data_IF_541428188626
#
_entry.id   IF_541428188626
#
_cell.length_a   1.000
_cell.length_b   1.000
_cell.length_c   1.000
_cell.angle_alpha   90.00
_cell.angle_beta   90.00
_cell.angle_gamma   90.00
#
_symmetry.space_group_name_H-M   'P 1'
#
loop_
_entity.id
_entity.type
_entity.pdbx_description
1 polymer ?
#
# COMPACT_ATOMS: atom_id res chain seq x y z
N UNK A 1 69.62 15.40 10.64
CA UNK A 1 68.55 14.53 11.10
C UNK A 1 67.09 14.96 10.05
N UNK A 2 67.25 13.91 8.86
CA UNK A 2 66.61 14.06 7.55
C UNK A 2 64.74 13.39 7.46
N UNK A 3 64.86 12.49 8.71
CA UNK A 3 63.19 11.59 8.49
C UNK A 3 62.26 12.64 9.28
N UNK A 4 62.25 13.82 9.81
CA UNK A 4 60.91 14.18 10.50
C UNK A 4 59.82 15.05 9.68
N UNK A 5 60.47 14.95 8.32
CA UNK A 5 60.20 16.02 7.48
C UNK A 5 59.01 15.18 6.09
N UNK A 6 59.38 14.03 6.24
CA UNK A 6 59.01 12.37 5.28
C UNK A 6 57.99 12.35 5.87
N UNK A 7 58.05 11.96 6.93
CA UNK A 7 56.98 11.55 8.20
C UNK A 7 55.51 12.16 8.29
N UNK A 8 55.90 13.89 8.05
CA UNK A 8 54.99 14.32 8.24
C UNK A 8 54.20 14.85 6.92
N UNK A 9 54.73 14.74 5.53
CA UNK A 9 54.37 15.04 4.63
C UNK A 9 53.25 13.64 4.17
N UNK A 10 53.83 12.59 4.87
CA UNK A 10 53.44 11.20 4.60
C UNK A 10 51.92 11.41 5.50
N UNK A 11 51.95 11.78 6.77
CA UNK A 11 50.56 11.89 7.21
C UNK A 11 49.46 12.99 7.31
N UNK A 12 50.37 13.98 6.74
CA UNK A 12 49.78 14.89 5.80
C UNK A 12 48.59 14.68 4.73
N UNK A 13 48.95 14.20 3.95
CA UNK A 13 48.46 12.97 2.71
C UNK A 13 48.02 12.09 3.29
N UNK A 14 48.10 11.26 4.40
CA UNK A 14 46.91 10.47 4.58
C UNK A 14 45.78 11.08 4.95
N UNK A 15 45.37 12.05 5.85
CA UNK A 15 44.81 13.03 6.32
C UNK A 15 43.83 13.82 5.53
N UNK A 16 44.60 13.95 4.37
CA UNK A 16 43.74 15.13 2.96
C UNK A 16 43.25 13.68 2.21
N UNK A 17 43.74 12.26 2.30
CA UNK A 17 43.07 10.73 1.30
C UNK A 17 41.88 10.92 2.49
N UNK A 18 41.99 10.57 3.81
CA UNK A 18 40.66 10.68 4.61
C UNK A 18 39.71 11.39 4.30
N UNK A 19 40.08 12.81 4.21
CA UNK A 19 38.98 13.56 4.08
C UNK A 19 38.43 13.81 3.00
N UNK A 20 39.23 13.44 1.73
CA UNK A 20 38.54 13.28 0.65
C UNK A 20 37.52 11.95 0.35
N UNK A 21 38.43 10.83 1.30
CA UNK A 21 37.25 9.78 0.84
C UNK A 21 36.08 10.05 2.07
N UNK A 22 35.92 10.85 3.10
CA UNK A 22 34.87 10.98 3.73
C UNK A 22 34.01 11.94 3.33
N UNK A 23 34.55 13.05 2.34
CA UNK A 23 33.39 13.83 1.89
C UNK A 23 32.86 13.00 0.87
N UNK A 24 33.37 12.31 -0.19
CA UNK A 24 32.98 11.32 -0.99
C UNK A 24 31.90 10.54 -0.80
N UNK A 25 31.98 10.35 0.40
CA UNK A 25 31.04 9.19 0.75
C UNK A 25 29.55 9.44 1.22
N UNK A 26 29.75 11.45 1.57
CA UNK A 26 28.83 12.07 2.31
C UNK A 26 27.70 12.37 1.33
N UNK A 27 28.71 12.37 0.05
CA UNK A 27 28.25 12.90 -1.16
C UNK A 27 27.25 11.66 -1.87
N UNK A 28 27.75 10.09 -2.03
CA UNK A 28 27.12 9.25 -2.45
C UNK A 28 26.04 8.67 -1.36
N UNK A 29 26.14 8.98 -0.40
CA UNK A 29 24.80 8.29 0.90
C UNK A 29 23.80 8.15 0.16
N UNK A 30 23.16 9.72 -0.22
CA UNK A 30 21.90 9.64 -0.51
C UNK A 30 21.37 8.95 -1.94
N UNK A 31 22.34 8.71 -3.01
CA UNK A 31 22.74 7.30 -4.09
C UNK A 31 22.65 5.98 -3.65
N UNK A 32 23.35 5.74 -2.10
CA UNK A 32 23.08 4.38 -2.33
C UNK A 32 22.05 4.08 -1.32
N UNK A 33 21.38 5.59 -0.44
CA UNK A 33 20.51 5.15 0.44
C UNK A 33 18.88 4.71 -1.18
N UNK A 34 19.19 5.73 -2.02
CA UNK A 34 18.21 5.42 -2.83
C UNK A 34 17.74 4.34 -3.71
N UNK A 35 19.10 3.53 -3.99
CA UNK A 35 19.31 2.10 -4.65
C UNK A 35 19.04 1.21 -3.51
N UNK A 36 19.08 1.48 -2.17
CA UNK A 36 18.50 0.58 -1.18
C UNK A 36 17.57 0.65 -1.12
N UNK A 37 16.90 1.93 -1.26
CA UNK A 37 15.33 1.96 -1.48
C UNK A 37 14.36 1.25 -2.55
N UNK A 38 15.03 1.57 -3.34
CA UNK A 38 14.80 1.00 -5.00
C UNK A 38 14.29 -1.08 -4.81
N UNK A 39 15.73 -1.21 -4.36
CA UNK A 39 16.28 -2.54 -4.03
C UNK A 39 15.07 -3.55 -3.42
N UNK A 40 15.14 -2.40 -2.25
CA UNK A 40 14.08 -3.09 -1.01
C UNK A 40 12.42 -2.89 -1.44
N UNK A 41 11.85 -2.00 -2.11
CA UNK A 41 10.96 -1.82 -3.23
C UNK A 41 10.65 -2.99 -4.14
N UNK A 42 11.62 -3.41 -4.88
CA UNK A 42 11.56 -4.25 -6.05
C UNK A 42 11.21 -5.84 -5.08
N UNK A 43 11.90 -5.69 -4.01
CA UNK A 43 12.29 -7.01 -3.52
C UNK A 43 10.29 -7.17 -2.59
N UNK A 44 10.22 -6.05 -1.97
CA UNK A 44 8.72 -5.99 -1.61
C UNK A 44 7.53 -6.24 -2.62
N UNK A 45 7.59 -5.74 -3.87
CA UNK A 45 7.04 -6.41 -4.86
C UNK A 45 7.29 -7.47 -5.50
N UNK A 46 8.25 -8.32 -5.28
CA UNK A 46 8.24 -9.14 -5.83
C UNK A 46 7.61 -10.42 -5.03
N UNK A 47 8.14 -9.88 -3.43
CA UNK A 47 6.96 -10.73 -2.23
C UNK A 47 5.93 -10.78 -2.32
N UNK A 48 5.20 -9.23 -2.87
CA UNK A 48 4.03 -9.51 -2.49
C UNK A 48 3.51 -10.18 -4.08
N UNK A 49 3.65 -10.19 -5.06
CA UNK A 49 3.29 -11.21 -6.74
C UNK A 49 3.38 -12.90 -6.06
N UNK A 50 4.58 -13.31 -5.53
CA UNK A 50 4.67 -14.61 -4.88
C UNK A 50 3.58 -15.12 -3.52
N UNK A 51 3.14 -13.77 -2.79
CA UNK A 51 2.20 -13.88 -1.91
C UNK A 51 0.95 -14.04 -2.61
N UNK A 52 0.34 -13.34 -3.67
CA UNK A 52 -0.62 -13.25 -4.10
C UNK A 52 -0.58 -14.62 -5.09
N UNK A 53 0.07 -15.47 -5.84
CA UNK A 53 0.26 -16.54 -6.79
C UNK A 53 -0.12 -17.66 -5.53
N UNK A 54 0.37 -17.44 -4.24
CA UNK A 54 -0.10 -18.89 -3.35
C UNK A 54 -1.51 -18.80 -2.82
N UNK A 55 -2.09 -17.41 -3.42
CA UNK A 55 -4.08 -17.44 -2.84
C UNK A 55 -4.22 -17.64 -3.93
N UNK A 56 -3.65 -17.74 -4.99
CA UNK A 56 -4.40 -18.09 -6.35
C UNK A 56 -4.30 -19.57 -6.97
N UNK A 57 -2.96 -20.24 -6.10
CA UNK A 57 -3.09 -21.51 -6.29
C UNK A 57 -3.83 -22.21 -5.66
N UNK A 58 -4.33 -21.83 -4.21
CA UNK A 58 -5.25 -22.85 -3.07
C UNK A 58 -6.46 -22.86 -4.17
N UNK A 59 -7.77 -23.13 -4.41
CA UNK A 59 -8.72 -23.20 -4.77
C UNK A 59 -10.14 -22.73 -3.40
N UNK A 60 -10.72 -21.96 -4.06
CA UNK A 60 -11.47 -20.67 -3.20
C UNK A 60 -12.17 -21.81 -1.73
N UNK A 61 -12.46 -23.02 -2.11
CA UNK A 61 -13.02 -23.56 -1.01
C UNK A 61 -11.90 -24.27 -0.13
N UNK A 62 -10.71 -24.06 0.18
CA UNK A 62 -10.04 -24.71 0.79
C UNK A 62 -9.42 -23.61 0.98
N UNK A 63 -9.58 -22.29 1.06
CA UNK A 63 -9.22 -21.23 2.05
C UNK A 63 -9.45 -21.20 3.29
N UNK A 64 -8.06 -20.95 4.12
CA UNK A 64 -8.40 -20.94 5.55
C UNK A 64 -9.21 -19.93 5.80
N UNK A 65 -10.58 -20.18 7.41
CA UNK A 65 -10.73 -18.62 7.49
C UNK A 65 -9.71 -18.17 8.38
N UNK A 66 -10.15 -16.87 8.82
CA UNK A 66 -9.45 -16.04 10.16
C UNK A 66 -10.46 -16.90 11.53
N UNK A 67 -9.25 -16.83 11.84
CA UNK A 67 -9.71 -17.64 13.59
C UNK A 67 -10.65 -16.86 14.51
N UNK A 68 -9.68 -15.43 14.40
CA UNK A 68 -9.71 -14.00 15.13
C UNK A 68 -9.96 -12.93 13.48
N UNK A 69 -11.26 -12.14 13.76
CA UNK A 69 -11.05 -10.51 13.14
C UNK A 69 -9.57 -9.47 13.94
N UNK A 70 -9.17 -8.71 14.07
CA UNK A 70 -9.20 -7.53 14.37
C UNK A 70 -9.70 -7.00 15.39
N UNK A 71 -9.16 -6.61 16.41
CA UNK A 71 -10.05 -5.73 17.61
C UNK A 71 -10.84 -4.55 16.70
N UNK A 72 -11.79 -4.48 17.27
CA UNK A 72 -12.75 -3.56 17.02
C UNK A 72 -13.52 -3.66 15.37
N UNK A 73 -13.13 -4.54 14.70
CA UNK A 73 -13.76 -5.21 13.32
C UNK A 73 -14.61 -6.24 13.87
N UNK A 74 -16.23 -5.80 13.59
CA UNK A 74 -17.79 -6.81 13.41
C UNK A 74 -17.12 -8.36 13.46
N UNK A 75 -16.99 -9.35 14.24
CA UNK A 75 -17.01 -10.49 13.85
C UNK A 75 -17.66 -11.14 12.69
N UNK A 76 -17.13 -11.54 11.64
CA UNK A 76 -17.43 -12.13 10.54
C UNK A 76 -16.33 -13.08 9.88
N UNK A 77 -17.19 -14.47 9.18
CA UNK A 77 -16.03 -15.28 8.61
C UNK A 77 -15.37 -14.19 7.15
N UNK A 78 -13.79 -14.55 7.31
CA UNK A 78 -12.72 -13.64 6.71
C UNK A 78 -11.76 -14.35 6.23
N UNK A 79 -11.50 -14.20 4.66
CA UNK A 79 -10.27 -14.94 4.51
C UNK A 79 -9.02 -13.87 4.67
N UNK A 80 -8.86 -12.85 4.47
CA UNK A 80 -7.80 -12.19 5.05
C UNK A 80 -8.30 -10.58 5.22
N UNK A 81 -7.22 -10.41 6.36
CA UNK A 81 -7.77 -9.08 6.85
C UNK A 81 -6.32 -8.17 6.23
N UNK A 82 -6.33 -6.62 6.32
CA UNK A 82 -5.17 -6.22 6.27
C UNK A 82 -5.32 -4.37 6.95
N UNK A 83 -4.29 -4.01 7.62
CA UNK A 83 -4.36 -2.23 7.63
C UNK A 83 -4.23 -1.85 6.22
N UNK A 84 -4.97 -0.56 6.24
CA UNK A 84 -5.40 -0.02 5.07
C UNK A 84 -6.08 1.41 5.41
N UNK A 85 -5.62 2.33 4.27
CA UNK A 85 -5.86 3.62 4.21
C UNK A 85 -7.09 3.96 3.32
N UNK A 86 -8.03 4.65 3.61
CA UNK A 86 -8.83 4.81 2.25
C UNK A 86 -8.94 6.32 1.83
N UNK A 87 -8.87 6.11 0.46
CA UNK A 87 -8.56 7.35 0.08
C UNK A 87 -9.38 7.62 -0.91
N UNK A 88 -9.27 9.23 -1.14
CA UNK A 88 -9.90 9.92 -1.93
C UNK A 88 -9.22 10.73 -3.00
N UNK A 89 -9.95 10.53 -4.02
CA UNK A 89 -9.52 11.17 -5.39
C UNK A 89 -9.61 12.72 -5.42
N UNK A 90 -8.00 13.88 -5.57
CA UNK A 90 -8.14 14.84 -5.48
C UNK A 90 -8.65 15.67 -6.93
N UNK A 91 -9.11 16.96 -6.55
CA UNK A 91 -8.68 17.66 -7.86
C UNK A 91 -7.79 18.10 -8.56
N UNK A 92 -7.15 17.65 -9.94
CA UNK A 92 -6.08 17.32 -10.32
C UNK A 92 -4.84 16.43 -9.95
N UNK A 93 -5.76 15.71 -9.60
CA UNK A 93 -4.84 14.01 -9.77
C UNK A 93 -4.24 13.44 -8.36
N UNK A 94 -3.95 12.06 -8.28
CA UNK A 94 -3.25 11.30 -6.82
C UNK A 94 -4.51 11.77 -6.12
N UNK A 95 -4.05 11.30 -4.55
CA UNK A 95 -5.35 10.58 -3.41
C UNK A 95 -4.67 11.56 -2.24
N UNK A 96 -5.82 11.98 -1.82
CA UNK A 96 -6.05 12.24 -0.31
C UNK A 96 -6.28 11.18 0.34
N UNK A 97 -5.77 11.16 1.57
CA UNK A 97 -6.10 10.43 2.92
C UNK A 97 -7.77 10.48 3.36
N UNK A 98 -8.49 9.56 3.23
CA UNK A 98 -9.86 9.60 4.03
C UNK A 98 -10.11 9.09 5.23
N UNK A 99 -9.50 8.38 5.41
CA UNK A 99 -9.96 7.49 7.14
C UNK A 99 -8.85 6.03 6.76
N UNK A 100 -8.48 5.71 8.20
CA UNK A 100 -8.03 4.73 8.30
C UNK A 100 -8.54 3.54 8.96
N UNK A 101 -8.07 2.53 8.77
CA UNK A 101 -9.06 1.34 9.01
C UNK A 101 -8.30 0.30 9.01
N UNK A 102 -9.12 -1.20 8.83
CA UNK A 102 -9.28 -2.35 8.28
C UNK A 102 -9.73 -2.61 7.23
N UNK A 103 -9.21 -3.31 5.77
CA UNK A 103 -9.80 -3.92 4.81
C UNK A 103 -9.80 -5.77 4.89
N UNK A 104 -10.72 -5.76 4.80
CA UNK A 104 -10.90 -7.34 5.25
C UNK A 104 -12.22 -8.32 4.03
N UNK A 105 -11.39 -9.09 3.73
CA UNK A 105 -11.74 -9.62 2.62
C UNK A 105 -12.37 -11.01 3.30
N UNK A 106 -14.51 -10.54 3.28
CA UNK A 106 -14.84 -11.34 4.08
C UNK A 106 -15.28 -13.20 3.16
N UNK A 107 -16.29 -13.74 3.72
CA UNK A 107 -16.72 -15.09 2.71
C UNK A 107 -18.20 -14.37 1.63
N UNK A 108 -18.73 -13.43 1.61
CA UNK A 108 -19.95 -12.74 0.98
C UNK A 108 -19.23 -11.04 0.26
N UNK A 109 -18.49 -10.43 0.73
CA UNK A 109 -18.59 -9.18 0.45
C UNK A 109 -16.99 -8.65 1.06
N UNK A 110 -16.36 -7.84 0.45
CA UNK A 110 -15.20 -6.94 0.70
C UNK A 110 -15.75 -5.58 1.76
N UNK A 111 -15.26 -5.78 2.87
CA UNK A 111 -15.62 -4.75 4.08
C UNK A 111 -14.62 -3.90 4.26
N UNK A 112 -14.79 -2.38 4.60
CA UNK A 112 -13.68 -1.75 5.32
C UNK A 112 -14.30 -1.45 6.53
N UNK A 113 -13.71 -1.21 7.58
CA UNK A 113 -13.67 -1.18 9.38
C UNK A 113 -12.72 0.53 9.19
N UNK A 114 -13.42 1.68 9.16
CA UNK A 114 -12.80 2.71 9.75
C UNK A 114 -12.49 2.59 11.42
N UNK A 115 -11.36 3.07 11.76
CA UNK A 115 -10.76 3.09 13.32
C UNK A 115 -11.76 4.22 14.02
N UNK A 116 -12.13 3.94 14.97
CA UNK A 116 -12.83 4.78 15.93
C UNK A 116 -12.12 5.52 16.78
N UNK A 117 -12.58 7.24 16.27
CA UNK A 117 -11.78 8.36 17.04
C UNK A 117 -10.59 8.50 16.32
N UNK A 118 -10.40 8.79 14.73
CA UNK A 118 -9.30 8.98 14.26
C UNK A 118 -10.06 9.99 13.27
N UNK A 119 -10.16 11.53 13.67
CA UNK A 119 -9.80 12.58 12.70
C UNK A 119 -8.10 12.42 12.09
N UNK A 120 -8.69 12.47 10.69
CA UNK A 120 -7.08 12.16 9.91
C UNK A 120 -6.29 13.35 10.53
N UNK A 121 -5.24 13.27 11.04
CA UNK A 121 -4.25 14.15 11.34
C UNK A 121 -2.99 13.66 10.36
N UNK A 122 -3.25 13.65 9.76
CA UNK A 122 -2.37 13.61 8.04
C UNK A 122 -2.06 15.05 8.18
N UNK A 123 -0.95 15.72 7.56
CA UNK A 123 -1.14 17.19 7.50
C UNK A 123 -1.27 17.55 5.73
N UNK A 124 -2.26 16.65 5.07
CA UNK A 124 -2.73 16.58 3.80
C UNK A 124 -4.60 15.95 4.12
N UNK A 125 -4.77 16.13 4.97
CA UNK A 125 -6.18 16.19 5.31
C UNK A 125 -7.26 17.58 4.75
N UNK A 126 -7.68 17.13 3.20
CA UNK A 126 -8.59 18.11 2.36
C UNK A 126 -9.14 18.95 3.51
N UNK A 127 -9.14 20.00 3.95
CA UNK A 127 -10.51 21.26 4.82
C UNK A 127 -11.68 21.00 4.30
N UNK A 128 -12.42 20.48 5.21
CA UNK A 128 -13.68 20.33 4.55
C UNK A 128 -14.74 21.30 3.85
N UNK A 129 -14.89 21.52 2.55
CA UNK A 129 -15.67 21.83 1.98
C UNK A 129 -15.81 21.62 0.12
N UNK A 130 -16.47 21.17 -0.15
CA UNK A 130 -17.35 21.09 -1.64
C UNK A 130 -17.46 19.69 -1.74
N UNK A 131 -18.63 19.17 -1.89
CA UNK A 131 -19.64 17.84 -1.60
C UNK A 131 -19.83 18.36 -3.76
N UNK A 132 -19.11 17.73 -4.33
CA UNK A 132 -19.45 16.89 -5.62
C UNK A 132 -20.08 15.88 -5.39
N UNK A 133 -20.70 15.42 -6.75
CA UNK A 133 -21.32 13.91 -6.86
C UNK A 133 -20.19 13.36 -6.68
N UNK A 134 -20.43 12.07 -5.81
CA UNK A 134 -18.94 11.47 -5.59
C UNK A 134 -18.61 11.37 -3.88
N UNK A 135 -18.44 12.00 -3.48
CA UNK A 135 -17.82 12.10 -1.97
C UNK A 135 -18.45 10.81 -0.99
N UNK A 136 -17.32 10.09 -1.46
CA UNK A 136 -16.89 9.25 -0.36
C UNK A 136 -17.30 9.23 1.11
N UNK A 137 -18.16 8.97 2.05
CA UNK A 137 -17.94 9.22 3.79
C UNK A 137 -17.20 8.20 3.89
N UNK A 138 -16.62 8.84 5.63
CA UNK A 138 -15.23 8.01 5.91
C UNK A 138 -16.15 7.12 6.53
N UNK A 139 -17.17 6.23 6.23
CA UNK A 139 -17.98 5.31 6.95
C UNK A 139 -17.63 3.71 7.14
N UNK A 140 -17.64 2.97 7.52
CA UNK A 140 -17.87 1.12 6.99
C UNK A 140 -18.39 1.54 5.49
N UNK A 141 -17.96 0.61 4.53
CA UNK A 141 -18.30 -0.05 3.18
C UNK A 141 -18.04 -1.67 3.26
N UNK A 142 -19.63 -2.26 3.00
CA UNK A 142 -19.52 -3.19 2.70
C UNK A 142 -20.06 -3.85 1.03
N UNK A 143 -19.24 -4.00 0.29
CA UNK A 143 -19.13 -4.24 -1.62
C UNK A 143 -19.25 -5.67 -1.63
N UNK A 144 -20.32 -6.40 -1.95
CA UNK A 144 -20.87 -7.84 -2.60
C UNK A 144 -19.70 -7.58 -3.85
N UNK A 145 -19.12 -9.18 -3.88
CA UNK A 145 -18.47 -9.39 -4.74
C UNK A 145 -18.98 -9.51 -6.10
N UNK A 146 -20.49 -9.53 -6.30
CA UNK A 146 -21.44 -9.63 -7.44
C UNK A 146 -21.29 -7.63 -8.29
N UNK A 147 -21.09 -6.95 -7.07
CA UNK A 147 -20.70 -5.66 -7.64
C UNK A 147 -19.56 -5.01 -7.86
N UNK A 148 -18.56 -5.93 -7.67
CA UNK A 148 -17.02 -5.63 -8.06
C UNK A 148 -17.15 -6.12 -9.19
N UNK A 149 -16.56 -4.67 -10.06
CA UNK A 149 -16.53 -4.99 -11.77
C UNK A 149 -15.00 -5.41 -12.02
N UNK A 150 -14.25 -4.70 -11.69
CA UNK A 150 -12.89 -4.60 -11.84
C UNK A 150 -12.11 -4.17 -10.46
N UNK A 151 -10.84 -4.63 -10.35
CA UNK A 151 -9.82 -4.11 -9.98
C UNK A 151 -8.94 -4.20 -9.98
N UNK A 152 -8.30 -2.69 -10.08
CA UNK A 152 -6.60 -2.21 -10.69
C UNK A 152 -5.79 -1.77 -9.33
N UNK A 153 -4.70 -1.46 -9.76
CA UNK A 153 -3.59 -1.28 -8.86
C UNK A 153 -2.48 -0.53 -9.27
N UNK A 154 -3.36 1.08 -9.85
CA UNK A 154 -2.58 1.85 -10.36
C UNK A 154 -0.94 2.41 -9.50
N UNK A 155 -0.67 2.43 -7.98
CA UNK A 155 0.45 2.67 -7.17
C UNK A 155 0.98 1.12 -6.84
N UNK A 156 1.90 0.99 -6.71
CA UNK A 156 2.42 -0.47 -5.76
C UNK A 156 1.68 -0.54 -4.67
N UNK A 157 1.54 0.01 -3.71
CA UNK A 157 0.85 0.00 -2.56
C UNK A 157 -1.06 0.69 -2.99
N UNK A 158 -1.37 0.84 -3.81
CA UNK A 158 -2.56 1.28 -4.04
C UNK A 158 -3.54 0.08 -4.94
N UNK A 159 -4.53 -0.02 -3.80
CA UNK A 159 -5.66 -1.35 -4.63
C UNK A 159 -6.57 -0.15 -4.94
N UNK A 160 -7.37 -0.20 -6.37
CA UNK A 160 -8.71 0.42 -7.08
C UNK A 160 -9.93 -0.61 -6.98
N UNK A 161 -11.11 -0.47 -6.42
CA UNK A 161 -11.99 -1.55 -6.24
C UNK A 161 -13.05 -0.61 -6.74
N UNK A 162 -13.43 -1.29 -8.30
CA UNK A 162 -14.88 0.01 -9.29
C UNK A 162 -15.55 -1.04 -9.09
N UNK A 163 -16.80 -0.62 -7.89
CA UNK A 163 -17.98 -1.33 -8.11
C UNK A 163 -19.04 -0.25 -8.77
N UNK A 164 -19.59 -1.59 -9.58
CA UNK A 164 -20.96 -0.94 -10.21
C UNK A 164 -22.18 -1.42 -9.76
N UNK A 165 -22.96 -0.09 -9.43
CA UNK A 165 -24.36 -0.20 -8.92
C UNK A 165 -24.84 -0.94 -9.97
N UNK A 166 -25.52 -1.98 -9.40
CA UNK A 166 -26.68 -2.86 -10.29
C UNK A 166 -28.31 -2.48 -10.60
N UNK A 167 -28.43 -1.71 -10.28
CA UNK A 167 -29.30 -0.33 -10.64
C UNK A 167 -29.13 0.27 -11.83
N UNK A 168 -28.65 1.63 -11.13
CA UNK A 168 -27.88 2.51 -11.55
C UNK A 168 -26.89 2.34 -12.68
N UNK A 169 -26.15 1.92 -12.61
CA UNK A 169 -24.97 1.55 -13.39
C UNK A 169 -23.93 2.70 -13.44
N UNK A 170 -23.87 2.60 -12.68
CA UNK A 170 -23.18 4.21 -12.34
C UNK A 170 -21.62 3.22 -11.42
N UNK A 171 -20.53 3.66 -11.95
CA UNK A 171 -19.20 3.46 -11.18
C UNK A 171 -18.75 4.24 -10.28
N UNK A 172 -18.56 3.63 -9.51
CA UNK A 172 -17.89 4.15 -8.32
C UNK A 172 -16.88 3.18 -7.50
N UNK A 173 -15.36 4.21 -7.46
CA UNK A 173 -14.23 3.86 -7.42
C UNK A 173 -13.64 4.07 -5.87
N UNK A 174 -13.53 2.68 -5.72
CA UNK A 174 -12.86 2.67 -3.81
C UNK A 174 -11.52 2.21 -3.70
N UNK A 175 -10.44 3.56 -3.49
CA UNK A 175 -8.97 3.40 -3.40
C UNK A 175 -8.62 3.22 -2.31
N UNK A 176 -8.01 2.14 -2.41
CA UNK A 176 -7.27 1.46 -0.97
C UNK A 176 -5.64 1.71 -0.90
N UNK A 177 -5.22 2.58 0.19
CA UNK A 177 -3.89 2.29 0.52
C UNK A 177 -2.98 1.16 1.40
N UNK A 178 -2.89 -0.28 0.84
CA UNK A 178 -1.77 -1.14 1.48
C UNK A 178 -0.90 -1.54 1.25
N UNK A 179 -0.18 -2.18 2.20
CA UNK A 179 1.01 -2.68 1.82
C UNK A 179 0.94 -4.12 1.19
N UNK A 180 -0.06 -4.60 0.87
CA UNK A 180 -0.13 -6.13 0.11
C UNK A 180 -1.60 -6.23 -1.12
N UNK A 181 -1.17 -4.78 -1.92
CA UNK A 181 -2.51 -5.16 -2.69
C UNK A 181 -2.87 -6.20 -3.39
N UNK A 182 -2.13 -6.58 -4.02
CA UNK A 182 -1.87 -8.14 -4.93
C UNK A 182 -2.70 -9.26 -4.49
N UNK A 183 -2.39 -9.70 -2.75
CA UNK A 183 -3.29 -10.20 -2.33
C UNK A 183 -4.39 -10.13 -2.08
N UNK A 184 -5.05 -8.99 -1.93
CA UNK A 184 -6.22 -8.62 -1.83
C UNK A 184 -7.32 -9.22 -2.99
N UNK A 185 -6.22 -8.14 -4.31
CA UNK A 185 -6.13 -8.35 -6.03
C UNK A 185 -6.82 -10.32 -6.14
N UNK A 186 -6.27 -10.64 -5.42
CA UNK A 186 -5.64 -12.08 -5.82
C UNK A 186 -7.47 -13.03 -5.21
N UNK A 187 -7.60 -12.65 -4.26
CA UNK A 187 -8.86 -13.13 -3.67
C UNK A 187 -9.71 -12.53 -4.13
N UNK A 188 -9.96 -11.20 -4.68
CA UNK A 188 -10.83 -10.44 -5.45
C UNK A 188 -11.42 -11.39 -6.62
N UNK A 189 -10.39 -11.71 -7.35
CA UNK A 189 -10.22 -12.22 -8.41
C UNK A 189 -11.21 -13.15 -8.58
N UNK A 190 -10.98 -14.22 -7.54
CA UNK A 190 -11.77 -15.45 -7.58
C UNK A 190 -12.94 -15.37 -7.24
N UNK A 191 -12.88 -14.31 -5.78
CA UNK A 191 -14.46 -14.35 -5.11
C UNK A 191 -15.60 -13.19 -6.18
N UNK A 192 -15.04 -12.36 -6.95
CA UNK A 192 -15.93 -11.64 -7.89
C UNK A 192 -16.09 -12.23 -9.58
N UNK A 193 -15.33 -13.20 -9.56
CA UNK A 193 -15.36 -14.05 -11.00
C UNK A 193 -14.40 -13.54 -12.08
N UNK A 194 -13.40 -12.71 -11.72
CA UNK A 194 -12.74 -11.94 -12.83
C UNK A 194 -11.03 -12.72 -13.11
N UNK A 195 -10.49 -12.13 -14.51
CA UNK A 195 -9.24 -12.57 -14.38
C UNK A 195 -8.11 -11.88 -13.63
N UNK A 196 -7.04 -12.16 -12.93
CA UNK A 196 -6.30 -10.94 -12.49
C UNK A 196 -5.01 -11.14 -13.41
N UNK A 197 -4.48 -10.13 -13.85
CA UNK A 197 -3.47 -10.16 -14.30
C UNK A 197 -2.27 -9.71 -13.74
N UNK A 198 -1.00 -10.54 -13.49
CA UNK A 198 0.20 -10.29 -12.59
C UNK A 198 0.95 -9.66 -13.34
N UNK A 199 0.62 -8.40 -13.68
CA UNK A 199 2.15 -7.73 -14.42
C UNK A 199 3.65 -7.33 -13.54
#
# INVERSE_FOLDING_TARGET
MPGGWTTLLVTAAVLAALVLLGRSLLRARPRLEAMRRQREWEANRQADREAARRVLSVPPGEWPLLERLPEGVPDRPAYYAARCTLLQERPGGGYGSLARGWLVVGRDSLFFHPDEGAPDTSPDAPGASHGGPGTLTAGPLDIPYAAIERVDSPYVNVLEVIEQDPVTRVWVTHAFRLNRPLVVAAYLSRLAHFELILS
#
